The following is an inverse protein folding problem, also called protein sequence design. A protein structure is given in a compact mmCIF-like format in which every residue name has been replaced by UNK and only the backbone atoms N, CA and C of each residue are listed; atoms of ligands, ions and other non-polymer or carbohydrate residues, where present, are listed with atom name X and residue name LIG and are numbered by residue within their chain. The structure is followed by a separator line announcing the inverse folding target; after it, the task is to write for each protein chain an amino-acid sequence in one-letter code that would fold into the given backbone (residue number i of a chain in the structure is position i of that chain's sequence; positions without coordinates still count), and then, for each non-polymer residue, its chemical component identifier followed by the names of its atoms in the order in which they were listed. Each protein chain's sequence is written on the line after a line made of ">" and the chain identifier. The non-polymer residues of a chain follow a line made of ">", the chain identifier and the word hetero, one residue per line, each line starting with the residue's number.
data_IF_576094423959
#
_entry.id   IF_576094423959
#
_cell.length_a   1.000
_cell.length_b   1.000
_cell.length_c   1.000
_cell.angle_alpha   90.00
_cell.angle_beta   90.00
_cell.angle_gamma   90.00
#
_symmetry.space_group_name_H-M   'P 1'
#
loop_
_entity.id
_entity.type
_entity.pdbx_description
1 polymer ?
#
# COMPACT_ATOMS: atom_id res chain seq x y z
N UNK A 1 14.41 -15.53 7.52
CA UNK A 1 14.66 -14.93 6.51
C UNK A 1 13.72 -14.62 5.83
N UNK A 2 13.00 -15.93 4.86
CA UNK A 2 12.11 -15.92 3.85
C UNK A 2 10.78 -15.04 3.87
N UNK A 3 10.27 -14.35 5.45
CA UNK A 3 9.00 -13.60 5.20
C UNK A 3 9.47 -12.31 4.66
N UNK A 4 11.14 -11.71 4.99
CA UNK A 4 10.83 -10.73 4.64
C UNK A 4 10.84 -10.43 2.88
N UNK A 5 11.38 -11.77 2.23
CA UNK A 5 11.72 -11.84 0.64
C UNK A 5 9.98 -11.86 0.35
N UNK A 6 9.50 -12.91 0.84
CA UNK A 6 7.78 -12.84 0.34
C UNK A 6 6.98 -11.59 0.68
N UNK A 7 7.21 -10.82 1.71
CA UNK A 7 6.68 -9.18 1.90
C UNK A 7 7.34 -8.44 1.00
N UNK A 8 8.71 -8.34 0.23
CA UNK A 8 9.36 -7.86 -0.92
C UNK A 8 8.11 -8.21 -2.06
N UNK A 9 8.30 -9.61 -2.53
CA UNK A 9 7.25 -9.73 -3.39
C UNK A 9 6.00 -9.80 -3.28
N UNK A 10 5.54 -9.72 -2.38
CA UNK A 10 3.87 -9.15 -2.48
C UNK A 10 3.90 -7.53 -3.11
N UNK A 11 4.65 -6.90 -2.08
CA UNK A 11 5.07 -5.24 -2.18
C UNK A 11 5.30 -4.92 -3.74
N UNK A 12 6.12 -5.79 -4.74
CA UNK A 12 6.47 -5.29 -5.58
C UNK A 12 5.43 -5.99 -6.98
N UNK A 13 4.99 -6.84 -6.65
CA UNK A 13 3.75 -7.38 -7.62
C UNK A 13 2.39 -6.45 -7.07
N UNK A 14 1.95 -5.93 -6.31
CA UNK A 14 0.86 -4.70 -5.81
C UNK A 14 1.28 -3.32 -6.60
N UNK A 15 2.72 -2.98 -6.18
CA UNK A 15 3.21 -1.78 -7.36
C UNK A 15 2.85 -1.92 -8.58
N UNK A 16 3.25 -2.91 -9.15
CA UNK A 16 3.14 -3.40 -10.85
C UNK A 16 1.82 -3.24 -10.84
N UNK A 17 1.20 -4.23 -10.13
CA UNK A 17 -0.63 -3.89 -10.56
C UNK A 17 -1.03 -2.62 -10.31
N UNK A 18 -0.64 -2.07 -9.44
CA UNK A 18 -1.00 -0.55 -9.35
C UNK A 18 -0.63 0.41 -10.63
N UNK A 19 0.64 0.11 -11.31
CA UNK A 19 1.03 0.82 -12.18
C UNK A 19 0.89 0.69 -13.49
N UNK A 20 0.12 -0.72 -13.96
CA UNK A 20 -1.06 -1.55 -14.89
C UNK A 20 -1.89 0.01 -15.65
N UNK A 21 -2.46 0.80 -14.86
CA UNK A 21 -3.52 1.34 -15.09
C UNK A 21 -2.94 2.64 -16.12
N UNK A 22 -1.75 3.48 -15.39
CA UNK A 22 -1.38 4.38 -15.60
C UNK A 22 -0.81 4.33 -17.15
N UNK A 23 -0.68 3.17 -17.09
CA UNK A 23 0.22 2.92 -19.00
C UNK A 23 -1.25 2.24 -19.62
N UNK A 24 -1.63 2.06 -19.66
CA UNK A 24 -3.36 1.24 -20.29
C UNK A 24 -2.89 0.31 -20.74
N UNK A 25 -1.84 -0.04 -20.25
CA UNK A 25 -1.09 -1.75 -21.22
C UNK A 25 -2.28 -2.99 -21.03
N UNK A 26 -3.50 -2.90 -20.01
CA UNK A 26 -4.59 -3.84 -19.88
C UNK A 26 -5.12 -4.13 -21.25
N UNK A 27 -5.25 -3.43 -22.06
CA UNK A 27 -5.65 -3.45 -23.48
C UNK A 27 -5.02 -4.49 -24.45
N UNK A 28 -4.52 -4.43 -24.56
CA UNK A 28 -2.95 -5.09 -25.31
C UNK A 28 -2.64 -5.91 -25.20
N UNK A 29 -2.24 -6.80 -24.09
CA UNK A 29 -1.75 -8.19 -23.66
C UNK A 29 -3.04 -9.16 -23.38
N UNK A 30 -3.29 -10.49 -23.39
CA UNK A 30 -4.16 -11.30 -22.82
C UNK A 30 -3.85 -12.06 -21.82
N UNK A 31 -2.41 -11.71 -21.76
CA UNK A 31 -1.71 -12.93 -20.59
C UNK A 31 -1.75 -11.87 -18.94
N UNK A 32 -1.90 -11.02 -19.65
CA UNK A 32 -2.35 -9.50 -18.58
C UNK A 32 -4.03 -9.33 -18.00
N UNK A 33 -4.54 -9.88 -18.75
CA UNK A 33 -5.82 -9.83 -18.14
C UNK A 33 -6.37 -11.11 -17.99
N UNK A 34 -5.07 -12.04 -17.95
CA UNK A 34 -5.88 -13.54 -17.07
C UNK A 34 -4.84 -13.19 -15.83
N UNK A 35 -3.83 -12.39 -15.84
CA UNK A 35 -3.48 -12.46 -14.12
C UNK A 35 -3.79 -11.70 -13.63
N UNK A 36 -4.54 -10.79 -13.97
CA UNK A 36 -5.16 -9.10 -13.36
C UNK A 36 -6.20 -9.25 -13.43
N UNK A 37 -7.36 -10.16 -13.38
CA UNK A 37 -8.88 -9.90 -13.41
C UNK A 37 -9.84 -9.41 -12.56
N UNK A 38 -8.87 -8.13 -11.74
CA UNK A 38 -9.93 -7.43 -11.34
C UNK A 38 -9.60 -5.64 -12.14
N UNK A 39 -10.67 -5.49 -12.29
CA UNK A 39 -11.09 -3.98 -13.80
C UNK A 39 -9.93 -3.27 -12.47
N UNK A 40 -9.51 -2.56 -13.76
CA UNK A 40 -8.46 -1.56 -13.10
C UNK A 40 -8.82 -0.45 -12.59
N UNK A 41 -10.23 0.19 -12.96
CA UNK A 41 -10.45 1.05 -12.40
C UNK A 41 -10.30 1.18 -10.74
N UNK A 42 -10.58 -0.13 -10.25
CA UNK A 42 -10.25 -0.44 -8.58
C UNK A 42 -9.24 -0.61 -7.87
N UNK A 43 -8.27 -0.68 -8.80
CA UNK A 43 -6.37 -0.47 -8.39
C UNK A 43 -6.28 0.40 -8.44
N UNK A 44 -6.21 1.61 -9.07
CA UNK A 44 -5.77 2.97 -8.67
C UNK A 44 -6.22 3.75 -7.39
N UNK A 45 -7.53 3.20 -6.31
CA UNK A 45 -7.73 3.24 -5.02
C UNK A 45 -6.66 2.19 -3.94
N UNK A 46 -5.77 1.40 -4.42
CA UNK A 46 -5.17 0.40 -3.59
C UNK A 46 -4.09 1.53 -2.96
N UNK A 47 -3.21 1.99 -3.84
CA UNK A 47 -2.01 2.95 -2.98
C UNK A 47 -2.68 4.16 -2.45
N UNK A 48 -3.82 4.48 -2.59
CA UNK A 48 -4.24 5.73 -2.02
C UNK A 48 -5.04 5.32 -0.40
N UNK A 49 -5.46 4.28 -0.33
CA UNK A 49 -5.91 3.46 0.50
C UNK A 49 -4.74 3.02 1.42
N UNK A 50 -3.64 2.62 1.03
CA UNK A 50 -2.48 2.24 1.45
C UNK A 50 -1.56 3.25 2.51
N UNK A 51 -1.44 4.60 1.37
CA UNK A 51 -1.01 5.89 1.75
C UNK A 51 -1.91 6.67 2.99
N UNK A 52 -3.22 6.61 2.99
CA UNK A 52 -4.27 6.78 3.71
C UNK A 52 -4.19 6.36 5.39
N UNK A 53 -4.12 4.53 5.01
CA UNK A 53 -3.91 4.09 6.15
C UNK A 53 -2.49 3.90 7.08
N UNK A 54 -1.11 4.04 6.04
CA UNK A 54 -0.15 4.36 6.58
C UNK A 54 0.08 5.69 7.23
N UNK A 55 -0.28 6.97 6.95
CA UNK A 55 -0.31 7.97 7.33
C UNK A 55 -0.81 8.20 8.42
N UNK A 56 -2.04 7.58 8.17
CA UNK A 56 -3.07 7.78 10.06
C UNK A 56 -2.70 6.53 11.05
N UNK A 57 -1.98 5.63 10.20
CA UNK A 57 -1.51 4.98 11.68
C UNK A 57 0.06 5.73 12.18
N UNK A 58 0.52 5.89 11.43
CA UNK A 58 1.80 7.04 11.93
C UNK A 58 1.39 8.45 12.43
N UNK A 59 0.89 8.56 12.16
CA UNK A 59 -0.13 9.72 13.00
C UNK A 59 -0.27 9.52 14.21
N UNK A 60 -1.50 8.43 14.47
CA UNK A 60 -1.93 8.01 15.69
C UNK A 60 -1.01 7.44 16.42
N UNK A 61 0.05 6.80 15.51
CA UNK A 61 1.57 6.09 16.93
C UNK A 61 2.09 7.81 17.50
N UNK A 62 2.49 8.75 16.60
CA UNK A 62 3.30 10.11 17.04
C UNK A 62 2.32 10.67 18.19
N UNK A 63 0.84 11.03 17.66
CA UNK A 63 0.48 11.59 19.12
C UNK A 63 0.00 10.60 20.04
N UNK A 64 -0.03 9.68 20.26
CA UNK A 64 -0.21 8.66 21.76
C UNK A 64 1.27 8.66 22.37
N UNK A 65 2.66 8.79 21.80
CA UNK A 65 3.86 9.09 21.59
C UNK A 65 4.19 10.54 22.58
N UNK A 66 3.17 11.51 22.00
CA UNK A 66 3.21 12.68 22.35
C UNK A 66 2.71 12.85 23.44
N UNK A 67 1.66 11.81 24.09
CA UNK A 67 0.79 11.98 24.97
C UNK A 67 1.27 11.24 26.36
N UNK A 68 2.16 10.39 25.70
CA UNK A 68 2.97 9.44 27.18
C UNK A 68 3.64 10.51 27.25
N UNK A 69 4.70 11.36 26.69
CA UNK A 69 6.13 11.89 26.70
C UNK A 69 5.07 12.79 27.89
N UNK A 70 4.55 13.54 27.15
CA UNK A 70 4.06 15.19 28.32
C UNK A 70 3.46 14.20 30.01
N UNK A 71 3.10 12.88 29.49
CA UNK A 71 2.19 12.66 31.12
C UNK A 71 3.37 11.97 31.75
N UNK A 72 4.61 12.09 31.56
CA UNK A 72 6.35 11.26 31.86
C UNK A 72 6.94 12.55 32.56
N UNK A 73 6.47 13.64 31.99
CA UNK A 73 7.41 14.99 32.52
C UNK A 73 6.77 15.72 33.22
N UNK A 74 5.34 15.35 33.85
CA UNK A 74 4.50 15.99 34.89
C UNK A 74 4.02 15.42 36.28
N UNK A 75 4.62 13.98 35.93
CA UNK A 75 5.52 13.08 37.23
C UNK A 75 6.91 13.15 37.54
#
# INVERSE_FOLDING_TARGET
>A
MNRFVLICLFFTYYVAWSLLPIFEIENSNAIISLLFPISSDVAIFLPIFLLLLGFTLTGSLLGVLLLCSDKKKKT
#
